data_IF_282597632724
#
_entry.id   IF_282597632724
#
_cell.length_a   1.000
_cell.length_b   1.000
_cell.length_c   1.000
_cell.angle_alpha   90.00
_cell.angle_beta   90.00
_cell.angle_gamma   90.00
#
_symmetry.space_group_name_H-M   'P 1'
#
loop_
_entity.id
_entity.type
_entity.pdbx_description
1 polymer ?
#
# COMPACT_ATOMS: atom_id res chain seq x y z
N UNK A 1 -35.60 0.74 31.87
CA UNK A 1 -34.11 0.21 32.16
C UNK A 1 -33.19 -0.82 31.93
N UNK A 2 -32.48 -0.63 30.17
CA UNK A 2 -32.02 -2.28 29.84
C UNK A 2 -30.32 -1.73 29.50
N UNK A 3 -29.60 -2.77 29.24
CA UNK A 3 -28.47 -2.45 28.61
C UNK A 3 -28.26 -2.09 27.98
N UNK A 4 -27.25 -0.84 27.73
CA UNK A 4 -26.30 -0.23 27.02
C UNK A 4 -25.31 -0.98 27.10
N UNK A 5 -24.57 -1.79 26.01
CA UNK A 5 -24.06 -2.74 25.24
C UNK A 5 -22.95 -1.64 24.90
N UNK A 6 -21.87 -1.36 25.26
CA UNK A 6 -20.65 -0.40 24.71
C UNK A 6 -20.50 -1.45 23.64
N UNK A 7 -20.66 -1.23 22.59
CA UNK A 7 -19.94 -1.81 21.10
C UNK A 7 -18.41 -1.07 21.30
N UNK A 8 -17.92 -2.70 21.07
CA UNK A 8 -16.70 -2.47 20.87
C UNK A 8 -16.19 -1.58 20.24
N UNK A 9 -15.58 -0.33 20.66
CA UNK A 9 -15.04 0.50 19.31
C UNK A 9 -13.71 -0.02 18.91
N UNK A 10 -14.11 -0.17 17.34
CA UNK A 10 -12.68 -0.65 16.48
C UNK A 10 -12.23 0.22 16.73
N UNK A 11 -10.76 0.06 17.27
CA UNK A 11 -9.80 0.59 17.79
C UNK A 11 -9.33 1.35 16.80
N UNK A 12 -9.84 2.36 15.71
CA UNK A 12 -9.04 3.23 14.78
C UNK A 12 -8.21 4.01 14.76
N UNK A 13 -7.34 3.71 14.26
CA UNK A 13 -5.57 4.05 14.01
C UNK A 13 -5.41 5.59 14.14
N UNK A 14 -5.09 6.40 14.99
CA UNK A 14 -5.28 8.01 14.83
C UNK A 14 -3.97 8.17 13.51
N UNK A 15 -4.44 9.40 12.73
CA UNK A 15 -3.84 9.58 11.33
C UNK A 15 -1.90 9.40 12.05
N UNK A 16 -1.89 10.33 13.32
CA UNK A 16 -0.57 10.28 13.85
C UNK A 16 0.33 9.01 13.34
N UNK A 17 -0.23 7.77 14.17
CA UNK A 17 -0.30 6.52 14.11
C UNK A 17 0.22 6.06 12.45
N UNK A 18 -0.80 6.28 11.80
CA UNK A 18 -0.81 5.96 10.50
C UNK A 18 0.71 6.59 9.83
N UNK A 19 0.42 7.81 10.09
CA UNK A 19 1.92 8.10 9.92
C UNK A 19 3.31 7.32 10.34
N UNK A 20 3.16 7.27 11.31
CA UNK A 20 4.62 6.94 11.98
C UNK A 20 4.24 5.38 11.68
N UNK A 21 3.61 4.89 11.27
CA UNK A 21 3.21 3.18 11.09
C UNK A 21 3.85 3.25 9.57
N UNK A 22 3.40 4.12 8.72
CA UNK A 22 4.22 4.23 7.25
C UNK A 22 5.99 4.26 7.46
N UNK A 23 5.98 5.42 8.29
CA UNK A 23 7.72 5.67 8.08
C UNK A 23 8.11 4.59 8.96
N UNK A 24 7.84 4.13 9.69
CA UNK A 24 8.92 2.77 10.35
C UNK A 24 8.31 1.46 9.08
N UNK A 25 7.98 1.29 8.53
CA UNK A 25 7.61 0.36 7.68
C UNK A 25 7.80 0.37 5.90
N UNK A 26 7.93 1.87 6.02
CA UNK A 26 8.35 2.50 4.63
C UNK A 26 9.91 2.25 4.94
N UNK A 27 10.71 2.77 6.20
CA UNK A 27 11.92 2.94 6.11
C UNK A 27 12.36 1.71 6.87
N UNK A 28 11.37 0.54 6.51
CA UNK A 28 12.48 -0.76 7.31
C UNK A 28 13.36 -1.14 6.32
N UNK A 29 14.55 -1.32 7.02
CA UNK A 29 15.60 -1.87 6.72
C UNK A 29 15.38 -3.75 6.50
N UNK A 30 14.64 -3.92 8.10
CA UNK A 30 14.59 -5.50 7.87
C UNK A 30 13.48 -6.66 7.50
N UNK A 31 12.29 -5.56 6.26
CA UNK A 31 11.90 -5.77 5.11
C UNK A 31 12.85 -5.90 3.63
N UNK A 32 13.62 -5.06 3.98
CA UNK A 32 14.49 -5.30 2.83
C UNK A 32 15.90 -6.51 3.00
N UNK A 33 16.06 -6.69 4.50
CA UNK A 33 16.56 -7.73 5.09
C UNK A 33 16.00 -9.39 4.85
N UNK A 34 15.08 -9.27 5.07
CA UNK A 34 13.90 -10.64 5.35
C UNK A 34 13.95 -10.95 3.54
N UNK A 35 13.47 -10.20 2.78
CA UNK A 35 13.32 -10.37 0.98
C UNK A 35 14.78 -11.17 0.81
N UNK A 36 15.85 -10.26 1.16
CA UNK A 36 17.65 -10.67 0.45
C UNK A 36 17.23 -12.49 1.22
N UNK A 37 17.33 -12.11 2.41
CA UNK A 37 17.25 -13.82 3.41
C UNK A 37 16.32 -14.95 2.39
N UNK A 38 15.71 -14.73 2.08
CA UNK A 38 14.78 -15.17 1.36
C UNK A 38 15.30 -15.89 0.39
N UNK A 39 15.74 -14.70 -0.54
CA UNK A 39 16.24 -14.96 -1.83
C UNK A 39 17.43 -16.05 -1.91
N UNK A 40 18.26 -15.54 -0.81
CA UNK A 40 19.42 -16.31 -0.49
C UNK A 40 19.40 -17.90 -0.30
N UNK A 41 18.29 -18.66 0.41
CA UNK A 41 17.67 -19.71 0.96
C UNK A 41 16.90 -20.38 -0.78
N UNK A 42 16.29 -19.57 -1.58
CA UNK A 42 15.82 -19.84 -2.64
C UNK A 42 17.08 -20.05 -3.69
N UNK A 43 18.00 -19.40 -3.48
CA UNK A 43 19.29 -19.98 -4.09
C UNK A 43 19.87 -20.88 -3.75
N UNK A 44 20.55 -20.72 -2.44
CA UNK A 44 21.19 -21.84 -1.92
C UNK A 44 20.33 -23.36 -1.96
N UNK A 45 19.04 -23.48 -1.74
CA UNK A 45 18.12 -24.55 -1.74
C UNK A 45 17.97 -24.85 -3.76
N UNK A 46 18.22 -24.03 -4.31
CA UNK A 46 18.11 -24.75 -5.95
C UNK A 46 19.31 -24.93 -6.29
N UNK A 47 20.47 -24.78 -6.24
CA UNK A 47 21.93 -24.94 -6.17
C UNK A 47 21.65 -26.48 -5.16
N UNK A 48 21.56 -26.22 -3.95
CA UNK A 48 22.01 -28.08 -3.57
C UNK A 48 20.82 -29.25 -4.09
N UNK A 49 19.54 -28.83 -4.62
CA UNK A 49 18.57 -29.22 -5.84
C UNK A 49 19.36 -30.11 -6.80
N UNK A 50 20.35 -29.20 -7.09
CA UNK A 50 21.40 -29.46 -8.78
C UNK A 50 22.18 -31.02 -8.05
N UNK A 51 22.43 -30.36 -7.30
CA UNK A 51 24.02 -31.50 -6.44
C UNK A 51 23.34 -32.84 -5.60
N UNK A 52 22.05 -32.92 -5.22
CA UNK A 52 21.48 -34.04 -4.20
C UNK A 52 21.35 -35.15 -5.24
N UNK A 53 21.90 -36.44 -4.99
CA UNK A 53 21.45 -37.63 -5.48
C UNK A 53 20.23 -38.14 -5.06
N UNK A 54 19.86 -37.67 -3.81
CA UNK A 54 18.19 -38.43 -2.86
C UNK A 54 16.88 -37.94 -3.43
N UNK A 55 16.02 -38.42 -4.05
CA UNK A 55 15.06 -38.07 -4.36
C UNK A 55 14.15 -37.29 -3.85
N UNK A 56 13.86 -37.55 -2.52
CA UNK A 56 12.90 -37.49 -0.88
C UNK A 56 13.84 -35.75 -1.24
N UNK A 57 14.72 -35.53 -0.57
CA UNK A 57 15.65 -34.26 -0.45
C UNK A 57 15.64 -32.98 -1.48
N UNK A 58 15.42 -34.08 -2.62
CA UNK A 58 15.41 -32.79 -3.62
C UNK A 58 13.84 -32.32 -3.94
N UNK A 59 12.97 -32.79 -3.67
CA UNK A 59 11.29 -32.55 -3.89
C UNK A 59 11.45 -31.58 -2.45
N UNK A 60 11.58 -31.47 -1.28
CA UNK A 60 11.93 -30.41 -0.03
C UNK A 60 12.36 -29.67 -0.34
N UNK A 61 13.74 -29.81 -0.91
CA UNK A 61 14.72 -28.28 -1.25
C UNK A 61 13.89 -27.46 -2.90
N UNK A 62 12.86 -28.14 -3.54
CA UNK A 62 12.32 -27.44 -4.75
C UNK A 62 11.09 -26.42 -4.23
N UNK A 63 10.75 -27.39 -2.96
CA UNK A 63 9.52 -26.95 -2.08
C UNK A 63 10.20 -25.62 -1.35
N UNK A 64 10.91 -25.80 -0.35
CA UNK A 64 11.51 -24.20 0.24
C UNK A 64 11.88 -23.10 -0.52
N UNK A 65 12.91 -23.88 -2.00
CA UNK A 65 13.12 -22.72 -3.09
C UNK A 65 11.82 -22.03 -3.22
N UNK A 66 10.83 -22.63 -3.91
CA UNK A 66 9.34 -22.30 -4.39
C UNK A 66 8.75 -21.22 -3.07
N UNK A 67 8.90 -21.84 -2.54
CA UNK A 67 7.89 -20.99 -1.57
C UNK A 67 8.91 -20.01 -0.73
N UNK A 68 10.47 -19.77 -0.60
CA UNK A 68 11.02 -18.66 -0.15
C UNK A 68 11.21 -17.51 -1.60
N UNK A 69 11.07 -18.04 -2.56
CA UNK A 69 10.59 -17.05 -3.80
C UNK A 69 9.95 -16.10 -3.92
N UNK A 70 8.42 -17.06 -3.74
CA UNK A 70 7.26 -16.43 -3.97
C UNK A 70 7.45 -15.52 -2.39
N UNK A 71 7.48 -15.23 -1.14
CA UNK A 71 7.53 -14.49 -0.13
C UNK A 71 8.71 -13.49 -0.56
N UNK A 72 9.78 -13.63 -1.13
CA UNK A 72 11.01 -12.10 -1.53
C UNK A 72 10.14 -11.41 -2.70
N UNK A 73 9.20 -11.82 -3.30
CA UNK A 73 8.77 -11.54 -4.74
C UNK A 73 7.43 -10.24 -4.16
N UNK A 74 6.35 -11.09 -3.04
CA UNK A 74 5.18 -10.86 -2.19
C UNK A 74 5.74 -9.45 -1.87
N UNK A 75 7.06 -10.09 -0.72
CA UNK A 75 7.60 -8.62 -0.21
C UNK A 75 8.03 -7.45 -0.78
N UNK A 76 8.88 -7.81 -2.14
CA UNK A 76 9.57 -6.84 -2.88
C UNK A 76 8.26 -5.79 -3.52
N UNK A 77 7.21 -6.64 -4.11
CA UNK A 77 6.13 -5.29 -4.39
C UNK A 77 5.57 -4.52 -3.60
N UNK A 78 5.24 -4.78 -2.22
CA UNK A 78 4.52 -3.89 -1.25
C UNK A 78 4.92 -3.43 -1.11
N UNK A 79 6.49 -3.46 -0.90
CA UNK A 79 7.41 -2.37 0.16
C UNK A 79 7.93 -1.35 -0.99
N UNK A 80 7.77 -1.16 -2.03
CA UNK A 80 7.67 -0.12 -3.00
C UNK A 80 6.49 1.25 -2.88
N UNK A 81 5.55 0.45 -2.48
CA UNK A 81 4.67 1.61 -2.16
C UNK A 81 4.29 2.56 -0.78
N UNK A 82 4.83 1.40 0.16
CA UNK A 82 4.99 2.24 1.71
C UNK A 82 6.56 2.76 1.42
N UNK A 83 7.28 1.85 0.72
CA UNK A 83 8.65 3.00 0.62
C UNK A 83 8.53 4.51 -0.25
N UNK A 84 7.71 4.75 -1.45
CA UNK A 84 7.04 6.04 -1.85
C UNK A 84 6.11 6.98 -0.64
N UNK A 85 5.25 6.26 -0.24
CA UNK A 85 4.52 6.87 0.76
C UNK A 85 5.08 7.47 1.86
N UNK A 86 6.21 7.07 2.76
CA UNK A 86 6.86 7.20 3.91
C UNK A 86 7.87 8.35 3.21
N UNK A 87 8.09 8.30 2.03
CA UNK A 87 9.22 9.69 1.68
C UNK A 87 8.25 10.65 1.51
N UNK A 88 7.29 10.60 0.81
CA UNK A 88 6.27 11.46 0.77
C UNK A 88 6.00 12.44 2.01
N UNK A 89 6.15 11.75 2.98
CA UNK A 89 5.72 12.10 3.88
C UNK A 89 7.00 13.07 4.97
N UNK A 90 7.93 12.85 4.13
CA UNK A 90 9.59 13.94 4.65
C UNK A 90 9.60 15.09 3.50
N UNK A 91 9.15 14.48 2.27
CA UNK A 91 9.88 15.79 1.32
C UNK A 91 8.76 16.03 0.36
N UNK A 92 7.69 15.30 0.28
CA UNK A 92 6.19 16.15 -0.32
C UNK A 92 6.10 17.21 -0.94
N UNK A 93 5.78 17.58 -1.67
CA UNK A 93 4.57 18.73 -2.15
C UNK A 93 3.31 18.45 -2.16
N UNK A 94 2.75 19.46 -1.03
CA UNK A 94 1.29 19.01 -0.68
C UNK A 94 0.36 19.91 -1.42
N UNK A 95 -0.64 19.20 -1.90
CA UNK A 95 -1.62 20.06 -2.73
C UNK A 95 -3.15 19.88 -1.59
N UNK A 96 -3.86 21.04 -1.47
CA UNK A 96 -4.71 21.12 -1.04
C UNK A 96 -6.16 20.73 -1.91
N UNK A 97 -7.24 19.99 -1.46
CA UNK A 97 -8.49 19.82 -2.20
C UNK A 97 -9.47 19.09 -1.40
N UNK A 98 -10.14 18.74 -2.89
CA UNK A 98 -11.18 18.20 -2.10
C UNK A 98 -11.54 16.79 -3.05
N UNK A 99 -11.75 15.60 -2.64
CA UNK A 99 -11.17 14.15 -3.22
C UNK A 99 -13.06 13.81 -2.98
N UNK A 100 -13.51 13.57 -4.39
CA UNK A 100 -14.35 12.84 -4.36
C UNK A 100 -14.31 11.34 -4.22
N UNK A 101 -14.54 10.70 -3.19
CA UNK A 101 -14.09 9.20 -3.34
C UNK A 101 -15.57 8.46 -3.51
N UNK A 102 -15.23 7.11 -4.02
CA UNK A 102 -16.31 6.68 -4.35
C UNK A 102 -15.43 4.92 -3.94
N UNK A 103 -16.42 4.58 -2.84
CA UNK A 103 -16.30 3.13 -2.52
C UNK A 103 -17.56 1.78 -2.54
N UNK A 104 -17.18 1.15 -3.75
CA UNK A 104 -17.93 0.05 -4.16
C UNK A 104 -17.44 -0.97 -3.33
N UNK A 105 -18.44 -1.96 -2.95
CA UNK A 105 -18.14 -2.70 -1.52
C UNK A 105 -19.36 -4.04 -2.08
N UNK A 106 -19.17 -4.25 -3.83
CA UNK A 106 -20.22 -5.30 -4.09
C UNK A 106 -19.98 -6.42 -4.07
N UNK A 107 -18.08 -6.86 -4.10
CA UNK A 107 -17.43 -7.60 -3.55
C UNK A 107 -16.91 -7.73 -2.39
N UNK A 108 -17.60 -8.40 -1.46
CA UNK A 108 -16.92 -8.14 -0.12
C UNK A 108 -15.24 -8.97 -0.21
N UNK A 109 -14.75 -9.07 -0.96
CA UNK A 109 -13.30 -10.07 -0.95
C UNK A 109 -12.63 -8.58 -1.53
N UNK A 110 -13.14 -8.17 -2.02
CA UNK A 110 -12.43 -6.71 -2.86
C UNK A 110 -13.45 -5.32 -3.01
N UNK A 111 -13.54 -4.85 -1.84
CA UNK A 111 -13.68 -3.40 -1.87
C UNK A 111 -12.77 -2.54 -2.66
N UNK A 112 -13.30 -2.22 -3.21
CA UNK A 112 -12.70 -0.55 -4.54
C UNK A 112 -13.25 0.21 -4.41
N UNK A 113 -11.66 1.26 -3.99
CA UNK A 113 -12.06 2.43 -3.67
C UNK A 113 -10.97 3.25 -4.68
N UNK A 114 -12.44 3.94 -5.34
CA UNK A 114 -11.55 5.06 -6.16
C UNK A 114 -11.38 6.78 -5.48
N UNK A 115 -11.03 7.59 -6.31
CA UNK A 115 -11.00 9.13 -5.52
C UNK A 115 -10.86 9.90 -6.81
N UNK A 116 -11.57 10.59 -7.33
CA UNK A 116 -11.18 11.90 -8.06
C UNK A 116 -10.88 12.62 -7.78
N UNK A 117 -9.60 13.80 -7.92
CA UNK A 117 -9.44 15.04 -7.81
C UNK A 117 -9.19 16.28 -8.56
N UNK A 118 -9.52 17.16 -8.62
CA UNK A 118 -8.76 18.41 -9.46
C UNK A 118 -8.06 19.65 -8.78
N UNK A 119 -7.29 19.65 -9.64
CA UNK A 119 -6.27 21.05 -9.31
C UNK A 119 -6.52 22.19 -10.59
N UNK A 120 -6.59 22.82 -10.86
CA UNK A 120 -6.63 23.38 -12.41
C UNK A 120 -6.78 22.99 -13.52
N UNK A 121 -5.71 22.34 -14.44
CA UNK A 121 -5.92 21.81 -15.89
C UNK A 121 -5.93 20.53 -15.45
N UNK A 122 -5.08 19.99 -13.86
CA UNK A 122 -4.91 18.65 -13.39
C UNK A 122 -6.22 17.38 -13.40
N UNK A 123 -6.53 16.55 -13.41
CA UNK A 123 -7.43 15.51 -12.54
C UNK A 123 -6.76 14.43 -12.62
N UNK A 124 -6.83 14.07 -11.12
CA UNK A 124 -6.61 13.03 -10.83
C UNK A 124 -7.22 11.46 -10.85
N UNK A 125 -6.96 10.07 -11.50
CA UNK A 125 -8.28 9.17 -11.24
C UNK A 125 -7.48 8.66 -10.17
N UNK A 126 -7.29 8.13 -8.91
CA UNK A 126 -7.07 7.49 -7.89
C UNK A 126 -7.41 6.46 -7.15
N UNK A 127 -6.76 5.63 -7.75
CA UNK A 127 -7.55 4.04 -7.12
C UNK A 127 -6.12 3.70 -5.91
N UNK A 128 -6.92 3.22 -4.64
CA UNK A 128 -6.41 3.19 -3.64
C UNK A 128 -6.50 1.54 -3.29
N UNK A 129 -5.32 1.50 -2.61
CA UNK A 129 -5.20 0.21 -1.45
C UNK A 129 -6.09 -0.28 -0.52
N UNK A 130 -6.05 -1.25 0.13
CA UNK A 130 -6.57 -1.20 1.87
C UNK A 130 -6.26 0.07 2.63
N UNK A 131 -7.43 0.32 3.06
CA UNK A 131 -7.34 1.58 3.84
C UNK A 131 -6.37 0.75 5.34
N UNK A 132 -5.92 1.83 5.98
CA UNK A 132 -5.00 1.05 7.23
C UNK A 132 -5.99 1.61 8.47
N UNK A 133 -6.72 0.89 9.26
CA UNK A 133 -7.32 1.14 10.53
C UNK A 133 -8.20 2.25 10.75
N UNK A 134 -8.73 2.37 9.43
CA UNK A 134 -9.98 2.72 9.20
C UNK A 134 -11.04 2.48 7.82
N UNK A 135 -12.01 3.01 7.93
CA UNK A 135 -12.86 2.77 6.96
C UNK A 135 -13.42 3.94 6.09
N UNK A 136 -13.08 4.77 4.26
CA UNK A 136 -13.60 5.43 4.14
C UNK A 136 -14.99 5.34 3.51
N UNK A 137 -15.97 6.38 3.17
CA UNK A 137 -17.38 6.31 2.78
C UNK A 137 -17.10 7.40 1.60
N UNK A 138 -18.15 6.75 0.69
CA UNK A 138 -18.30 7.41 -0.42
C UNK A 138 -18.67 8.94 -0.06
N UNK A 139 -18.42 10.35 -0.60
CA UNK A 139 -18.53 11.53 -0.84
C UNK A 139 -17.49 12.85 -1.03
N UNK A 140 -17.51 13.83 -0.97
CA UNK A 140 -16.51 14.84 -1.29
C UNK A 140 -15.69 15.26 0.45
N UNK A 141 -14.24 14.47 0.32
CA UNK A 141 -13.74 14.78 1.51
C UNK A 141 -12.64 15.84 1.28
N UNK A 142 -12.59 17.19 2.39
CA UNK A 142 -11.26 17.42 2.21
C UNK A 142 -9.91 16.85 2.79
N UNK A 143 -8.67 16.75 1.49
CA UNK A 143 -7.60 16.15 1.70
C UNK A 143 -6.63 17.27 1.37
N UNK A 144 -5.40 16.52 1.71
CA UNK A 144 -3.82 17.05 1.39
C UNK A 144 -3.13 16.07 0.44
N UNK A 145 -3.16 15.88 -1.15
CA UNK A 145 -2.27 15.28 -1.86
C UNK A 145 -1.11 15.68 -1.64
N UNK A 146 -0.20 14.30 -1.25
CA UNK A 146 1.27 14.42 -1.27
C UNK A 146 2.04 14.00 -2.24
N UNK A 147 2.53 14.72 -3.11
CA UNK A 147 3.60 14.84 -4.42
C UNK A 147 4.81 14.46 -4.23
N UNK A 148 5.11 13.64 -4.76
CA UNK A 148 6.99 13.99 -4.78
C UNK A 148 7.15 14.18 -6.04
N UNK A 149 8.28 14.87 -6.23
CA UNK A 149 9.03 15.74 -7.36
C UNK A 149 9.21 14.30 -7.84
N UNK A 150 8.89 14.41 -9.46
CA UNK A 150 9.08 13.98 -10.61
C UNK A 150 8.00 12.64 -10.87
N UNK A 151 7.27 12.67 -10.40
CA UNK A 151 6.00 12.02 -10.62
C UNK A 151 4.76 12.68 -10.84
N UNK A 152 3.79 11.96 -11.56
CA UNK A 152 2.47 12.52 -11.89
C UNK A 152 1.57 12.46 -11.19
N UNK A 153 1.57 11.35 -10.30
CA UNK A 153 0.77 10.46 -9.29
C UNK A 153 0.82 11.14 -8.11
N UNK A 154 0.06 11.81 -7.10
CA UNK A 154 0.39 11.38 -5.37
C UNK A 154 1.02 9.83 -4.74
N UNK A 155 1.47 10.54 -3.98
CA UNK A 155 2.40 9.53 -3.46
C UNK A 155 1.64 8.90 -2.02
N UNK A 156 1.20 9.63 -1.78
CA UNK A 156 -0.01 9.33 -0.68
C UNK A 156 -1.72 10.61 -0.60
N UNK A 157 -2.33 10.14 -0.25
CA UNK A 157 -3.56 11.06 0.54
C UNK A 157 -3.83 11.20 1.77
N UNK A 158 -3.69 12.82 2.14
CA UNK A 158 -4.07 12.88 3.41
C UNK A 158 -5.66 13.22 4.08
N UNK A 159 -6.09 12.72 4.85
CA UNK A 159 -7.74 13.28 5.26
C UNK A 159 -7.69 13.19 6.70
N UNK A 160 -8.60 14.31 6.90
CA UNK A 160 -9.10 14.19 8.41
C UNK A 160 -8.72 12.97 9.32
N UNK A 161 -9.48 11.84 8.98
CA UNK A 161 -10.01 10.60 9.62
C UNK A 161 -8.72 9.49 9.51
N UNK A 162 -7.68 9.65 8.35
CA UNK A 162 -6.95 8.76 7.86
C UNK A 162 -6.08 9.19 6.53
N UNK A 163 -5.19 8.28 6.13
CA UNK A 163 -4.56 8.17 4.61
C UNK A 163 -5.28 7.02 3.61
N UNK A 164 -4.73 7.57 2.60
CA UNK A 164 -4.98 6.30 1.47
C UNK A 164 -3.73 6.11 0.94
N UNK A 165 -3.03 5.05 0.28
CA UNK A 165 -2.09 4.55 -0.71
C UNK A 165 -2.80 4.73 -1.71
N UNK A 166 -2.74 5.81 -3.03
CA UNK A 166 -2.68 5.55 -4.52
C UNK A 166 -2.01 3.93 -5.37
N UNK A 167 -2.54 3.38 -5.73
CA UNK A 167 -1.96 1.48 -5.98
C UNK A 167 -1.23 2.50 -7.80
N UNK A 168 -0.49 1.37 -8.25
CA UNK A 168 0.16 1.98 -9.62
C UNK A 168 -1.52 1.99 -11.03
N UNK A 169 -2.46 1.71 -10.30
CA UNK A 169 -3.45 1.88 -11.29
C UNK A 169 -3.83 3.27 -11.12
N UNK A 170 -3.46 4.56 -10.44
CA UNK A 170 -3.96 5.50 -10.43
C UNK A 170 -2.85 6.67 -11.70
N UNK A 171 -3.99 7.17 -11.86
CA UNK A 171 -3.61 8.23 -13.51
C UNK A 171 -3.33 9.75 -12.62
N UNK A 172 -3.06 10.60 -13.98
CA UNK A 172 -2.89 11.61 -13.50
C UNK A 172 -3.13 12.12 -15.19
N UNK A 173 -4.66 12.99 -15.67
CA UNK A 173 -4.95 13.52 -16.76
C UNK A 173 -4.66 15.09 -16.51
N UNK A 174 -4.06 15.32 -17.84
CA UNK A 174 -4.79 17.20 -18.19
C UNK A 174 -5.59 17.18 -18.67
N UNK A 175 -6.83 17.76 -17.96
CA UNK A 175 -7.76 17.91 -18.87
C UNK A 175 -7.49 18.85 -20.67
N UNK A 176 -7.96 18.38 -21.30
CA UNK A 176 -7.78 19.00 -22.78
C UNK A 176 -8.30 20.49 -22.53
N UNK A 177 -7.67 21.50 -22.67
CA UNK A 177 -8.36 23.06 -23.04
C UNK A 177 -9.09 22.53 -24.27
N UNK A 178 -10.72 22.78 -23.84
CA UNK A 178 -11.52 22.64 -24.87
C UNK A 178 -11.63 24.53 -24.85
#
# INVERSE_FOLDING_TARGET
MAGQHPGKAKHELSLKQQIDYIRRFGEAWPLRGVAVVCALVMIAGFCAFLVSSQESVKVLLLFVSGVSGLLALAIGTQVSGLQRAARATRTGRRVRGVINLVVDRSDSENVLITGEMQEGSAVWTLHFGRPFGWTPQTGAWPCEMVLISDEPVPALVLMEHGLLLPTRKSQKNLGRRS
#
